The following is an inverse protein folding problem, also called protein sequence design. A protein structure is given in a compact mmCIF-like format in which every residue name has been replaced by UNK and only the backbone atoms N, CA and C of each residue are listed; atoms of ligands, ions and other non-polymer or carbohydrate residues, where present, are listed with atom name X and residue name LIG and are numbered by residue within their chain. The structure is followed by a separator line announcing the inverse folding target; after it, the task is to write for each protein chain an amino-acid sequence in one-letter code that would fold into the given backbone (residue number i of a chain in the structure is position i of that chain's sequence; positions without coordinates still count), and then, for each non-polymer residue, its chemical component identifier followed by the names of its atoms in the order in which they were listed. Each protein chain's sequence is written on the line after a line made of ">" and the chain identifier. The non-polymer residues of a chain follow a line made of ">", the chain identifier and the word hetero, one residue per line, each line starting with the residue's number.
data_IF_619172778435
#
_entry.id   IF_619172778435
#
_cell.length_a   1.000
_cell.length_b   1.000
_cell.length_c   1.000
_cell.angle_alpha   90.00
_cell.angle_beta   90.00
_cell.angle_gamma   90.00
#
_symmetry.space_group_name_H-M   'P 1'
#
loop_
_entity.id
_entity.type
_entity.pdbx_description
1 polymer ?
#
# COMPACT_ATOMS: atom_id res chain seq x y z
N UNK A 1 26.88 -6.68 0.92
CA UNK A 1 25.48 -6.80 2.20
C UNK A 1 25.58 -8.52 2.56
N UNK A 2 25.71 -8.14 3.94
CA UNK A 2 25.96 -9.20 4.86
C UNK A 2 24.44 -9.28 5.13
N UNK A 3 23.88 -11.04 5.30
CA UNK A 3 22.55 -11.21 6.33
C UNK A 3 22.46 -10.63 7.43
N UNK A 4 21.81 -9.46 6.66
CA UNK A 4 21.34 -9.07 8.14
C UNK A 4 20.55 -9.78 9.52
N UNK A 5 20.92 -10.16 10.41
CA UNK A 5 20.31 -10.77 11.24
C UNK A 5 18.57 -10.76 11.03
N UNK A 6 17.98 -11.77 11.24
CA UNK A 6 16.34 -11.95 11.60
C UNK A 6 15.36 -10.85 12.27
N UNK A 7 15.26 -9.97 11.69
CA UNK A 7 14.53 -8.58 12.88
C UNK A 7 13.73 -9.67 14.25
N UNK A 8 13.85 -8.71 15.13
CA UNK A 8 13.75 -9.12 16.55
C UNK A 8 11.95 -9.05 16.88
N UNK A 9 11.20 -10.26 16.46
CA UNK A 9 10.13 -10.86 16.74
C UNK A 9 8.72 -8.98 17.09
N UNK A 10 9.60 -8.60 17.99
CA UNK A 10 8.43 -7.20 18.59
C UNK A 10 8.60 -5.97 17.44
N UNK A 11 10.36 -6.14 16.73
CA UNK A 11 10.31 -5.14 15.42
C UNK A 11 8.98 -5.63 14.18
N UNK A 12 8.78 -6.62 14.13
CA UNK A 12 8.19 -7.03 13.08
C UNK A 12 6.48 -7.06 13.88
N UNK A 13 6.46 -6.82 14.58
CA UNK A 13 4.69 -6.29 15.30
C UNK A 13 4.89 -4.99 15.27
N UNK A 14 5.60 -3.93 15.74
CA UNK A 14 5.91 -2.64 15.41
C UNK A 14 5.84 -2.04 14.02
N UNK A 15 6.11 -3.07 13.29
CA UNK A 15 6.42 -2.61 11.65
C UNK A 15 4.75 -2.83 11.25
N UNK A 16 4.13 -3.97 11.39
CA UNK A 16 2.44 -4.75 11.23
C UNK A 16 1.74 -3.09 12.15
N UNK A 17 2.13 -2.50 13.17
CA UNK A 17 1.26 -2.11 13.91
C UNK A 17 1.19 -0.27 13.71
N UNK A 18 2.41 0.13 12.74
CA UNK A 18 2.41 1.20 11.81
C UNK A 18 2.19 1.09 10.65
N UNK A 19 2.05 -0.17 10.09
CA UNK A 19 1.45 -0.39 8.47
C UNK A 19 0.12 -0.17 8.79
N UNK A 20 -0.84 -0.73 10.07
CA UNK A 20 -2.02 -0.92 10.32
C UNK A 20 -2.73 0.53 10.34
N UNK A 21 -1.65 1.56 11.10
CA UNK A 21 -2.32 3.04 11.92
C UNK A 21 -2.44 3.60 10.68
N UNK A 22 -0.48 3.76 9.60
CA UNK A 22 -0.24 4.90 8.68
C UNK A 22 -1.42 4.15 7.70
N UNK A 23 -1.26 3.27 7.19
CA UNK A 23 -2.50 2.70 6.00
C UNK A 23 -3.84 2.74 6.15
N UNK A 24 -4.02 2.33 7.54
CA UNK A 24 -5.56 2.55 7.69
C UNK A 24 -6.42 3.94 7.76
N UNK A 25 -5.67 4.68 8.54
CA UNK A 25 -5.60 6.07 8.67
C UNK A 25 -5.62 6.69 7.36
N UNK A 26 -4.57 6.64 6.22
CA UNK A 26 -4.30 6.58 4.99
C UNK A 26 -5.89 7.41 4.35
N UNK A 27 -6.69 5.81 3.88
CA UNK A 27 -7.98 5.39 3.22
C UNK A 27 -8.83 6.66 3.53
N UNK A 28 -9.05 6.56 5.01
CA UNK A 28 -9.82 7.75 5.68
C UNK A 28 -9.68 9.38 5.83
N UNK A 29 -7.88 9.72 5.17
CA UNK A 29 -8.26 11.13 5.20
C UNK A 29 -7.89 11.05 3.49
N UNK A 30 -7.78 9.92 2.93
CA UNK A 30 -7.99 10.13 1.49
C UNK A 30 -9.72 10.35 0.89
N UNK A 31 -10.37 9.44 1.63
CA UNK A 31 -11.86 9.89 1.43
C UNK A 31 -12.57 11.28 2.03
N UNK A 32 -11.71 12.10 3.49
CA UNK A 32 -11.92 13.18 3.36
C UNK A 32 -11.32 14.46 2.56
N UNK A 33 -10.49 14.00 2.13
CA UNK A 33 -9.73 14.89 1.47
C UNK A 33 -10.31 15.24 -0.06
N UNK A 34 -10.55 13.93 -0.74
CA UNK A 34 -11.88 13.69 -1.56
C UNK A 34 -12.88 14.61 -2.20
N UNK A 35 -13.42 15.07 -0.82
CA UNK A 35 -14.66 15.80 -0.75
C UNK A 35 -14.71 17.26 -1.04
N UNK A 36 -13.16 17.43 -0.72
CA UNK A 36 -12.77 19.10 -1.50
C UNK A 36 -12.28 19.11 -2.59
N UNK A 37 -11.05 17.98 -2.57
CA UNK A 37 -10.16 18.06 -3.86
C UNK A 37 -10.60 17.13 -5.14
N UNK A 38 -10.14 17.22 -6.36
CA UNK A 38 -10.54 15.80 -7.12
C UNK A 38 -9.58 15.06 -7.12
N UNK A 39 -9.41 13.72 -7.00
CA UNK A 39 -8.95 12.88 -6.59
C UNK A 39 -7.37 12.45 -7.36
N UNK A 40 -6.94 12.70 -8.62
CA UNK A 40 -5.76 12.93 -8.98
C UNK A 40 -5.07 13.79 -8.70
N UNK A 41 -5.68 14.82 -8.32
CA UNK A 41 -5.05 16.05 -7.86
C UNK A 41 -4.12 16.16 -6.62
N UNK A 42 -5.14 15.72 -5.44
CA UNK A 42 -5.42 15.65 -4.16
C UNK A 42 -3.76 14.22 -4.33
N UNK A 43 -3.76 13.31 -5.00
CA UNK A 43 -3.33 12.15 -4.79
C UNK A 43 -1.38 12.74 -5.60
N UNK A 44 -1.65 13.45 -6.65
CA UNK A 44 -0.48 13.67 -7.08
C UNK A 44 0.29 14.90 -6.62
N UNK A 45 -0.81 15.77 -5.78
CA UNK A 45 -0.37 17.04 -4.62
C UNK A 45 0.79 16.32 -3.71
N UNK A 46 0.03 14.93 -3.26
CA UNK A 46 1.02 14.12 -2.10
C UNK A 46 2.15 13.58 -2.50
N UNK A 47 2.45 13.03 -3.72
CA UNK A 47 3.33 11.91 -4.13
C UNK A 47 4.27 13.29 -4.40
N UNK A 48 3.96 14.37 -5.16
CA UNK A 48 4.87 15.95 -5.61
C UNK A 48 5.32 16.27 -3.69
N UNK A 49 4.73 16.61 -3.07
CA UNK A 49 5.02 17.01 -1.78
C UNK A 49 5.85 16.15 -1.14
N UNK A 50 5.62 14.34 -1.39
CA UNK A 50 6.60 13.33 -0.68
C UNK A 50 7.35 13.35 -1.31
N UNK A 51 7.64 13.35 -2.79
CA UNK A 51 9.19 13.29 -4.04
C UNK A 51 9.86 14.86 -3.32
N UNK A 52 9.62 16.04 -3.28
CA UNK A 52 10.43 17.13 -3.00
C UNK A 52 10.66 16.77 -1.65
N UNK A 53 10.05 16.28 -0.53
CA UNK A 53 10.67 16.65 0.75
C UNK A 53 11.93 15.13 0.98
N UNK A 54 11.65 14.27 0.08
CA UNK A 54 12.78 12.98 -0.31
C UNK A 54 13.91 13.46 -0.65
N UNK A 55 13.42 14.07 -1.59
CA UNK A 55 14.62 14.42 -2.63
C UNK A 55 15.46 15.12 -1.59
N UNK A 56 14.52 16.79 -1.59
CA UNK A 56 15.53 17.08 -0.62
C UNK A 56 16.44 16.86 0.42
N UNK A 57 15.93 15.54 1.14
CA UNK A 57 16.58 15.20 1.87
C UNK A 57 17.51 14.39 1.65
N UNK A 58 17.46 13.33 0.61
CA UNK A 58 18.53 12.42 -0.15
C UNK A 58 19.99 13.57 -0.46
N UNK A 59 19.43 15.33 -0.29
CA UNK A 59 20.60 15.97 -1.09
C UNK A 59 21.11 16.79 -0.08
N UNK A 60 20.56 16.97 0.77
CA UNK A 60 20.95 17.35 2.19
C UNK A 60 21.87 16.11 2.92
N UNK A 61 21.62 15.09 2.64
CA UNK A 61 22.45 13.83 2.88
C UNK A 61 24.00 13.74 1.92
N UNK A 62 24.05 14.47 1.11
CA UNK A 62 25.10 14.57 0.09
C UNK A 62 25.02 13.47 -0.77
N UNK A 63 23.40 12.76 -0.85
CA UNK A 63 23.32 11.78 -2.55
C UNK A 63 23.29 12.44 -3.22
N UNK A 64 24.33 12.20 -4.83
CA UNK A 64 24.28 12.77 -5.73
C UNK A 64 22.81 12.31 -6.98
N UNK A 65 23.08 13.54 -6.99
CA UNK A 65 21.66 13.80 -8.02
C UNK A 65 21.35 12.83 -9.22
N UNK A 66 20.13 11.99 -9.12
CA UNK A 66 19.87 10.90 -10.27
C UNK A 66 20.24 11.33 -11.85
N UNK A 67 20.96 10.53 -12.02
CA UNK A 67 21.56 10.51 -13.55
C UNK A 67 20.10 10.75 -14.57
N UNK A 68 19.86 11.46 -15.41
CA UNK A 68 18.92 12.09 -16.32
C UNK A 68 18.20 10.87 -17.09
N UNK A 69 18.94 9.92 -17.65
CA UNK A 69 18.92 8.43 -18.17
C UNK A 69 17.57 7.61 -16.89
N UNK A 70 17.90 7.93 -15.63
CA UNK A 70 16.64 7.40 -14.75
C UNK A 70 15.36 7.60 -14.84
N UNK A 71 15.30 9.10 -15.36
CA UNK A 71 13.82 10.02 -14.95
C UNK A 71 12.81 9.39 -16.05
N UNK A 72 12.74 8.49 -17.35
CA UNK A 72 12.03 8.02 -17.87
C UNK A 72 11.66 6.68 -17.33
N UNK A 73 12.24 6.59 -16.58
CA UNK A 73 11.84 4.79 -15.90
C UNK A 73 10.88 5.41 -14.19
N UNK A 74 11.42 6.14 -13.98
CA UNK A 74 11.15 7.17 -12.54
C UNK A 74 9.48 7.21 -12.99
N UNK A 75 9.94 8.26 -13.79
CA UNK A 75 8.26 8.46 -14.32
C UNK A 75 7.35 7.61 -14.81
N UNK A 76 7.89 6.10 -15.27
CA UNK A 76 6.68 5.61 -15.56
C UNK A 76 6.69 4.70 -14.86
N UNK A 77 7.13 4.41 -13.33
CA UNK A 77 7.20 3.72 -11.98
C UNK A 77 6.24 4.71 -11.07
N UNK A 78 6.36 6.21 -11.61
CA UNK A 78 5.78 7.27 -10.38
C UNK A 78 4.13 7.09 -11.45
N UNK A 79 3.97 7.36 -12.30
CA UNK A 79 2.59 7.48 -12.99
C UNK A 79 1.59 6.55 -13.15
N UNK A 80 2.45 5.06 -13.40
CA UNK A 80 1.66 3.57 -12.83
C UNK A 80 1.18 3.53 -11.19
N UNK A 81 2.15 4.37 -10.49
CA UNK A 81 1.72 4.36 -9.34
C UNK A 81 0.38 5.18 -9.05
N UNK A 82 0.73 6.54 -9.47
CA UNK A 82 -0.30 7.44 -9.67
C UNK A 82 -1.85 7.11 -10.18
N UNK A 83 -1.78 6.40 -11.80
CA UNK A 83 -2.78 6.44 -12.25
C UNK A 83 -3.46 4.74 -11.96
N UNK A 84 -2.94 4.31 -11.61
CA UNK A 84 -2.88 2.78 -11.63
C UNK A 84 -3.22 2.40 -10.26
N UNK A 85 -2.18 2.26 -9.18
CA UNK A 85 -2.15 1.47 -8.23
C UNK A 85 -3.04 2.73 -7.61
N UNK A 86 -2.37 3.90 -6.65
CA UNK A 86 -2.84 4.82 -5.57
C UNK A 86 -3.86 5.68 -6.44
N UNK A 87 -3.52 6.03 -7.26
CA UNK A 87 -5.12 7.09 -8.07
C UNK A 87 -6.30 5.90 -8.26
N UNK A 88 -6.11 4.75 -8.59
CA UNK A 88 -7.02 4.22 -8.88
C UNK A 88 -7.66 3.49 -7.21
N UNK A 89 -7.09 3.52 -6.06
CA UNK A 89 -8.28 3.94 -4.61
C UNK A 89 -9.03 5.24 -4.90
N UNK A 90 -7.94 5.99 -4.77
CA UNK A 90 -8.73 7.38 -4.70
C UNK A 90 -9.76 7.56 -5.48
N UNK A 91 -9.71 7.26 -6.89
CA UNK A 91 -10.78 7.35 -8.01
C UNK A 91 -11.97 5.62 -7.67
N UNK A 92 -11.38 5.11 -6.62
CA UNK A 92 -12.68 3.71 -5.86
C UNK A 92 -13.47 4.44 -5.20
N UNK A 93 -12.47 5.20 -3.67
CA UNK A 93 -12.91 5.93 -2.48
C UNK A 93 -14.04 6.80 -3.34
N UNK A 94 -13.87 7.40 -4.40
CA UNK A 94 -15.19 8.50 -4.17
C UNK A 94 -16.41 7.99 -4.58
N UNK A 95 -16.77 6.59 -4.78
CA UNK A 95 -18.14 5.37 -4.77
C UNK A 95 -18.02 4.21 -3.47
N UNK A 96 -17.01 4.19 -3.12
CA UNK A 96 -16.72 3.27 -2.16
C UNK A 96 -16.24 3.82 -0.89
N UNK A 97 -16.84 3.24 0.05
CA UNK A 97 -16.70 4.07 1.48
C UNK A 97 -15.32 3.51 1.97
N UNK A 98 -14.42 4.03 2.72
CA UNK A 98 -12.82 3.79 3.14
C UNK A 98 -12.54 2.50 4.07
N UNK A 99 -13.95 2.16 4.55
CA UNK A 99 -13.99 1.08 5.67
C UNK A 99 -13.51 -0.19 4.43
N UNK A 100 -14.69 -0.26 3.17
CA UNK A 100 -14.21 -1.48 2.20
C UNK A 100 -13.24 -1.38 1.90
N UNK A 101 -12.95 0.02 1.30
CA UNK A 101 -11.52 0.43 0.41
C UNK A 101 -10.47 -0.12 1.30
N UNK A 102 -10.15 0.21 2.39
CA UNK A 102 -9.02 -0.65 3.42
C UNK A 102 -9.15 -2.14 3.80
N UNK A 103 -10.34 -2.59 3.48
CA UNK A 103 -10.68 -4.05 3.72
C UNK A 103 -9.71 -4.87 2.64
N UNK A 104 -10.27 -4.01 1.23
CA UNK A 104 -9.85 -4.81 0.02
C UNK A 104 -8.65 -4.58 -0.10
N UNK A 105 -7.83 -3.37 0.15
CA UNK A 105 -6.56 -3.66 0.14
C UNK A 105 -5.60 -4.26 1.36
N UNK A 106 -6.42 -4.58 2.57
CA UNK A 106 -5.96 -5.51 3.52
C UNK A 106 -5.67 -7.23 2.87
N UNK A 107 -6.36 -7.43 1.60
CA UNK A 107 -5.72 -8.70 0.90
C UNK A 107 -4.68 -8.81 -0.39
N UNK A 108 -4.10 -7.75 0.00
CA UNK A 108 -2.63 -7.33 -1.31
C UNK A 108 -2.10 -8.46 -0.76
N UNK A 109 -1.54 -8.62 0.66
CA UNK A 109 -0.28 -10.03 1.30
C UNK A 109 -1.13 -11.10 0.72
N UNK A 110 -1.96 -10.95 0.65
CA UNK A 110 -3.02 -12.84 0.06
C UNK A 110 -2.89 -12.91 -1.56
N UNK A 111 -3.10 -11.93 -2.29
CA UNK A 111 -2.82 -11.80 -3.68
C UNK A 111 -1.23 -11.93 -4.21
N UNK A 112 -0.40 -12.15 -2.86
CA UNK A 112 0.92 -11.99 -3.49
C UNK A 112 1.54 -13.32 -2.97
N UNK A 113 0.67 -13.92 -1.82
CA UNK A 113 1.59 -15.21 -1.95
C UNK A 113 0.76 -15.85 -2.89
N UNK A 114 -0.44 -15.75 -3.70
CA UNK A 114 -1.29 -16.92 -4.32
C UNK A 114 -0.56 -16.40 -5.94
N UNK A 115 -0.48 -15.42 -6.51
CA UNK A 115 0.73 -14.90 -7.18
C UNK A 115 2.21 -15.49 -7.42
N UNK A 116 2.83 -15.44 -6.13
CA UNK A 116 3.84 -16.23 -5.80
C UNK A 116 4.14 -18.00 -5.94
N UNK A 117 3.16 -18.42 -5.30
CA UNK A 117 2.51 -19.68 -5.91
C UNK A 117 2.57 -19.97 -7.58
N UNK A 118 1.79 -19.45 -8.14
CA UNK A 118 0.54 -19.39 -9.64
C UNK A 118 2.02 -19.53 -10.41
N UNK A 119 3.08 -18.67 -10.25
CA UNK A 119 3.93 -17.96 -10.95
C UNK A 119 4.92 -19.02 -11.88
N UNK A 120 5.58 -19.23 -12.82
CA UNK A 120 6.61 -20.12 -12.99
C UNK A 120 7.76 -20.51 -11.97
N UNK A 121 8.36 -21.44 -11.25
CA UNK A 121 9.23 -21.30 -10.33
C UNK A 121 9.28 -20.84 -8.55
N UNK A 122 7.33 -20.88 -8.76
CA UNK A 122 6.83 -20.45 -7.49
C UNK A 122 6.75 -21.21 -6.35
N UNK A 123 6.77 -20.97 -4.99
CA UNK A 123 7.19 -21.69 -3.93
C UNK A 123 5.24 -22.21 -3.38
N UNK A 124 5.26 -23.85 -3.20
CA UNK A 124 4.00 -23.75 -2.60
C UNK A 124 3.89 -23.26 -1.02
N UNK A 125 2.72 -22.76 -1.00
CA UNK A 125 2.78 -22.09 0.33
C UNK A 125 2.42 -23.20 1.71
N UNK A 126 2.75 -22.89 2.72
CA UNK A 126 3.05 -23.58 4.42
C UNK A 126 1.47 -23.98 4.43
N UNK A 127 1.38 -25.10 5.34
CA UNK A 127 -0.29 -25.36 6.15
C UNK A 127 -0.41 -24.10 6.66
N UNK A 128 0.37 -23.57 7.52
CA UNK A 128 0.65 -22.16 8.25
C UNK A 128 0.35 -20.88 7.43
N UNK A 129 0.85 -20.96 5.98
CA UNK A 129 0.42 -19.96 5.61
C UNK A 129 -0.89 -19.85 4.42
N UNK A 130 -1.73 -20.96 4.45
CA UNK A 130 -2.99 -21.57 3.87
C UNK A 130 -3.76 -20.98 4.85
N UNK A 131 -3.28 -21.70 6.46
CA UNK A 131 -4.41 -21.29 7.04
C UNK A 131 -4.58 -19.86 7.30
N UNK A 132 -3.02 -18.79 7.58
CA UNK A 132 -3.55 -17.63 8.01
C UNK A 132 -4.24 -16.49 6.63
N UNK A 133 -4.53 -17.49 5.13
CA UNK A 133 -5.09 -16.74 4.20
C UNK A 133 -6.23 -17.32 4.23
N UNK A 134 -6.80 -18.35 4.63
CA UNK A 134 -7.92 -18.04 4.78
C UNK A 134 -8.71 -17.49 6.36
N UNK A 135 -7.77 -17.42 7.37
CA UNK A 135 -8.20 -16.90 8.04
C UNK A 135 -8.40 -15.33 7.82
N UNK A 136 -7.66 -14.48 7.04
CA UNK A 136 -7.80 -13.24 6.44
C UNK A 136 -9.04 -13.29 5.68
N UNK A 137 -9.26 -14.08 4.74
CA UNK A 137 -10.12 -13.71 3.57
C UNK A 137 -11.42 -14.29 4.82
N UNK A 138 -11.67 -15.41 5.60
CA UNK A 138 -13.00 -15.17 6.67
C UNK A 138 -12.89 -13.77 7.63
N UNK A 139 -12.02 -13.21 7.98
CA UNK A 139 -12.25 -11.70 8.70
C UNK A 139 -12.41 -11.03 7.78
N UNK A 140 -12.19 -10.85 6.92
CA UNK A 140 -12.76 -9.48 5.73
C UNK A 140 -14.43 -10.16 5.26
N UNK A 141 -14.45 -11.49 4.88
CA UNK A 141 -15.53 -11.57 4.53
C UNK A 141 -16.73 -10.98 5.78
N UNK A 142 -16.18 -11.56 7.28
CA UNK A 142 -17.33 -10.83 7.78
C UNK A 142 -17.21 -9.74 8.15
N UNK A 143 -16.51 -8.61 8.10
CA UNK A 143 -16.03 -7.33 8.14
C UNK A 143 -16.81 -6.72 7.12
N UNK A 144 -16.88 -7.22 5.68
CA UNK A 144 -17.78 -6.71 4.25
C UNK A 144 -19.36 -7.06 4.90
N UNK A 145 -19.59 -7.72 6.02
CA UNK A 145 -21.32 -8.51 5.97
C UNK A 145 -22.42 -7.36 5.79
N UNK A 146 -22.92 -6.87 5.05
CA UNK A 146 -23.94 -5.96 5.50
C UNK A 146 -24.58 -5.97 6.32
N UNK A 147 -24.42 -5.27 7.28
CA UNK A 147 -25.16 -5.65 8.71
C UNK A 147 -24.06 -4.74 10.23
N UNK A 148 -22.61 -5.12 9.80
CA UNK A 148 -22.06 -4.40 10.78
C UNK A 148 -21.49 -2.47 10.79
N UNK A 149 -21.25 -2.03 11.77
CA UNK A 149 -21.57 -0.60 11.79
C UNK A 149 -20.50 -0.29 11.43
N UNK A 150 -20.32 0.57 9.89
CA UNK A 150 -19.59 1.26 9.24
C UNK A 150 -20.91 2.45 9.22
N UNK A 151 -20.72 3.40 10.33
CA UNK A 151 -21.20 5.34 10.67
C UNK A 151 -19.53 5.30 10.33
#
# INVERSE_FOLDING_TARGET
>A
MTPSDPAPRWGIALALLAVYLIWGSTYYAIRVAIDTLPPFLMAGGRFVAAGVVLYGFARWRGAEPPAIRFWPRAGLVGGLMLLGGNGGVCWAETRVPSGLASLIIGSVPLWTVLLDWLRPGGRRPSAAVAAGVVAGFAGIAWLVRPGGTGA
#
